data_IF_629542914919
#
_entry.id   IF_629542914919
#
_cell.length_a   1.000
_cell.length_b   1.000
_cell.length_c   1.000
_cell.angle_alpha   90.00
_cell.angle_beta   90.00
_cell.angle_gamma   90.00
#
_symmetry.space_group_name_H-M   'P 1'
#
loop_
_entity.id
_entity.type
_entity.pdbx_description
1 polymer ?
#
# COMPACT_ATOMS: atom_id res chain seq x y z
N UNK A 1 14.35 -24.29 21.97
CA UNK A 1 14.61 -23.98 21.76
C UNK A 1 14.32 -24.29 21.06
N UNK A 2 14.54 -24.48 21.26
CA UNK A 2 14.43 -23.70 20.23
C UNK A 2 14.92 -24.00 19.64
N UNK A 3 15.47 -23.30 19.01
CA UNK A 3 16.15 -22.85 18.65
C UNK A 3 15.90 -23.51 17.59
N UNK A 4 15.56 -24.56 17.27
CA UNK A 4 15.28 -25.19 16.00
C UNK A 4 14.11 -23.78 15.48
N UNK A 5 13.61 -23.20 16.36
CA UNK A 5 12.25 -22.20 16.17
C UNK A 5 12.87 -21.48 15.33
N UNK A 6 14.21 -21.29 15.97
CA UNK A 6 14.24 -19.69 14.91
C UNK A 6 14.79 -20.05 13.34
N UNK A 7 15.39 -21.19 13.12
CA UNK A 7 15.26 -21.44 11.91
C UNK A 7 14.26 -21.23 11.08
N UNK A 8 13.32 -22.07 11.87
CA UNK A 8 12.04 -22.46 11.07
C UNK A 8 11.18 -20.91 11.15
N UNK A 9 11.75 -19.98 12.11
CA UNK A 9 10.83 -18.73 11.76
C UNK A 9 11.26 -18.27 10.72
N UNK A 10 12.59 -18.09 10.33
CA UNK A 10 12.95 -17.61 9.05
C UNK A 10 12.83 -18.40 7.62
N UNK A 11 12.34 -19.70 7.97
CA UNK A 11 12.28 -19.80 6.68
C UNK A 11 10.82 -19.57 6.57
N UNK A 12 9.62 -19.25 7.50
CA UNK A 12 8.60 -18.84 7.58
C UNK A 12 8.75 -17.07 7.04
N UNK A 13 9.26 -16.61 6.99
CA UNK A 13 9.16 -15.15 7.24
C UNK A 13 10.08 -14.70 5.48
N UNK A 14 9.36 -14.34 4.61
CA UNK A 14 9.78 -14.13 3.83
C UNK A 14 10.01 -12.11 3.69
N UNK A 15 11.36 -11.94 3.42
CA UNK A 15 11.36 -10.72 3.58
C UNK A 15 10.16 -10.05 3.25
N UNK A 16 9.68 -10.79 1.90
CA UNK A 16 8.94 -9.69 0.75
C UNK A 16 7.62 -9.56 2.07
N UNK A 17 7.23 -10.81 2.39
CA UNK A 17 6.21 -10.77 2.93
C UNK A 17 6.30 -9.80 4.36
N UNK A 18 7.15 -9.75 4.77
CA UNK A 18 7.33 -8.89 6.27
C UNK A 18 7.28 -7.60 5.69
N UNK A 19 7.82 -7.33 4.57
CA UNK A 19 7.62 -5.51 4.34
C UNK A 19 6.30 -5.66 4.10
N UNK A 20 5.68 -6.32 3.46
CA UNK A 20 4.46 -5.80 2.65
C UNK A 20 3.54 -5.63 4.07
N UNK A 21 3.33 -6.93 5.01
CA UNK A 21 2.92 -6.78 5.91
C UNK A 21 3.29 -5.19 6.91
N UNK A 22 4.01 -4.93 6.95
CA UNK A 22 4.81 -3.74 7.72
C UNK A 22 4.48 -2.27 7.27
N UNK A 23 4.28 -2.64 5.78
CA UNK A 23 3.71 -1.13 4.74
C UNK A 23 1.90 -1.18 4.76
N UNK A 24 1.72 -2.56 5.22
CA UNK A 24 -0.12 -2.52 5.32
C UNK A 24 -0.42 -1.28 5.65
N UNK A 25 -0.46 -1.42 7.28
CA UNK A 25 -0.84 -0.17 8.11
C UNK A 25 -0.83 1.03 7.82
N UNK A 26 0.70 1.55 7.96
CA UNK A 26 0.80 3.00 7.30
C UNK A 26 -0.03 3.68 6.07
N UNK A 27 -0.35 2.42 4.77
CA UNK A 27 -0.75 2.94 3.57
C UNK A 27 -2.11 2.95 3.72
N UNK A 28 -2.39 2.04 4.66
CA UNK A 28 -3.95 1.93 5.34
C UNK A 28 -4.34 3.46 5.84
N UNK A 29 -3.34 3.32 6.75
CA UNK A 29 -3.78 4.76 7.60
C UNK A 29 -3.82 6.14 6.35
N UNK A 30 -2.63 6.00 5.44
CA UNK A 30 -2.62 7.23 4.22
C UNK A 30 -4.07 7.31 3.24
N UNK A 31 -4.47 6.34 3.13
CA UNK A 31 -6.05 5.85 2.27
C UNK A 31 -7.00 6.74 3.03
N UNK A 32 -6.93 6.08 4.09
CA UNK A 32 -7.84 6.63 5.37
C UNK A 32 -8.09 8.09 5.33
N UNK A 33 -6.88 8.83 5.07
CA UNK A 33 -6.97 10.45 6.03
C UNK A 33 -6.83 11.02 4.48
N UNK A 34 -6.64 10.62 3.31
CA UNK A 34 -6.53 11.01 2.27
C UNK A 34 -8.10 10.93 1.70
N UNK A 35 -8.78 10.23 2.40
CA UNK A 35 -10.56 9.86 1.77
C UNK A 35 -11.39 10.86 3.03
N UNK A 36 -10.78 11.43 3.77
CA UNK A 36 -11.02 12.40 4.84
C UNK A 36 -11.20 13.15 4.26
N UNK A 37 -10.15 13.64 4.30
CA UNK A 37 -9.34 14.99 3.52
C UNK A 37 -10.33 15.44 2.09
N UNK A 38 -10.41 14.12 1.11
CA UNK A 38 -11.36 14.72 0.26
C UNK A 38 -12.58 15.17 0.81
N UNK A 39 -12.98 14.46 1.56
CA UNK A 39 -14.61 14.92 2.38
C UNK A 39 -14.66 16.12 2.41
N UNK A 40 -13.63 16.31 3.72
CA UNK A 40 -13.51 17.96 3.91
C UNK A 40 -13.70 18.69 2.97
N UNK A 41 -12.62 18.88 1.77
CA UNK A 41 -13.09 19.67 0.91
C UNK A 41 -13.99 19.70 -0.23
N UNK A 42 -14.41 18.81 0.18
CA UNK A 42 -15.91 18.36 -1.07
C UNK A 42 -16.83 19.43 -0.32
N UNK A 43 -17.08 19.25 1.09
CA UNK A 43 -17.96 20.14 2.03
C UNK A 43 -17.76 21.50 2.67
N UNK A 44 -15.97 22.18 2.21
CA UNK A 44 -16.18 23.57 2.73
C UNK A 44 -16.45 24.44 2.01
N UNK A 45 -17.78 24.91 2.38
CA UNK A 45 -18.51 25.99 1.89
C UNK A 45 -17.10 26.96 1.63
N UNK A 46 -16.39 27.28 2.05
CA UNK A 46 -15.60 28.76 2.39
C UNK A 46 -14.53 28.94 1.06
N UNK A 47 -14.34 27.46 0.68
CA UNK A 47 -13.26 27.12 -0.56
C UNK A 47 -14.34 27.51 -1.83
N UNK A 48 -13.04 28.44 -2.79
CA UNK A 48 -13.84 28.68 -4.20
C UNK A 48 -13.84 27.46 -5.32
N UNK A 49 -14.25 27.24 -6.09
CA UNK A 49 -14.65 25.78 -6.69
C UNK A 49 -13.16 25.87 -7.43
N UNK A 50 -12.29 26.95 -7.45
CA UNK A 50 -10.59 26.34 -8.13
C UNK A 50 -9.91 26.04 -6.66
N UNK A 51 -10.03 26.54 -6.08
CA UNK A 51 -9.24 26.22 -4.78
C UNK A 51 -9.86 24.87 -4.21
N UNK A 52 -10.59 24.46 -4.72
CA UNK A 52 -11.51 22.86 -4.18
C UNK A 52 -10.70 21.65 -5.33
N UNK A 53 -10.78 22.44 -6.41
CA UNK A 53 -10.49 21.47 -7.22
C UNK A 53 -9.00 21.06 -7.53
N UNK A 54 -8.34 22.09 -6.74
CA UNK A 54 -6.83 21.89 -6.83
C UNK A 54 -7.09 21.11 -5.50
N UNK A 55 -6.91 20.98 -4.61
CA UNK A 55 -7.17 20.41 -3.38
C UNK A 55 -7.02 18.92 -3.27
N UNK A 56 -8.61 18.57 -4.16
CA UNK A 56 -9.23 17.41 -4.83
C UNK A 56 -8.23 16.79 -6.05
N UNK A 57 -7.69 17.51 -6.26
CA UNK A 57 -6.34 16.71 -7.38
C UNK A 57 -5.03 16.45 -6.36
N UNK A 58 -4.87 16.94 -5.79
CA UNK A 58 -3.61 17.01 -4.51
C UNK A 58 -4.08 15.47 -4.18
N UNK A 59 -5.23 15.23 -3.02
CA UNK A 59 -5.60 14.32 -2.80
C UNK A 59 -6.12 13.64 -3.75
N UNK A 60 -6.39 13.01 -4.56
CA UNK A 60 -6.38 12.08 -5.76
C UNK A 60 -4.98 11.58 -6.05
N UNK A 61 -3.63 12.69 -6.14
CA UNK A 61 -2.25 12.35 -6.67
C UNK A 61 -1.86 11.33 -5.41
N UNK A 62 -2.25 11.34 -3.82
CA UNK A 62 -2.05 10.70 -2.78
C UNK A 62 -2.63 9.32 -3.24
N UNK A 63 -3.53 9.48 -3.56
CA UNK A 63 -4.54 7.88 -3.80
C UNK A 63 -4.01 7.06 -4.44
N UNK A 64 -3.29 7.53 -5.72
CA UNK A 64 -2.91 6.99 -6.89
C UNK A 64 -1.41 6.39 -6.63
N UNK A 65 -0.90 7.57 -6.03
CA UNK A 65 0.43 7.23 -5.40
C UNK A 65 0.40 5.67 -4.13
N UNK A 66 -1.02 5.97 -3.12
CA UNK A 66 -0.99 4.59 -2.61
C UNK A 66 -1.40 3.47 -3.24
N UNK A 67 -1.93 3.92 -4.04
CA UNK A 67 -2.50 2.43 -4.88
C UNK A 67 -1.10 2.09 -6.02
N UNK A 68 -0.68 2.71 -6.24
CA UNK A 68 0.95 2.21 -7.02
C UNK A 68 1.46 1.33 -6.33
N UNK A 69 1.91 1.87 -4.97
CA UNK A 69 2.98 1.32 -3.89
C UNK A 69 1.70 -0.28 -3.44
N UNK A 70 0.54 0.14 -3.34
CA UNK A 70 -0.04 -1.54 -2.81
C UNK A 70 0.17 -2.45 -3.82
N UNK A 71 -0.08 -2.08 -5.20
CA UNK A 71 0.00 -3.12 -6.51
C UNK A 71 2.11 -3.58 -6.81
N UNK A 72 2.65 -2.50 -6.37
CA UNK A 72 3.86 -3.16 -6.25
C UNK A 72 4.05 -3.70 -5.21
N UNK A 73 3.39 -3.56 -3.66
CA UNK A 73 3.63 -4.62 -3.16
C UNK A 73 2.85 -6.22 -3.26
N UNK A 74 1.91 -6.00 -4.22
CA UNK A 74 1.34 -7.43 -4.44
C UNK A 74 2.29 -8.13 -5.52
N UNK A 75 2.28 -6.82 -6.30
CA UNK A 75 3.46 -7.75 -7.39
C UNK A 75 4.44 -8.41 -7.12
N UNK A 76 5.58 -8.13 -5.50
CA UNK A 76 6.44 -8.68 -4.61
C UNK A 76 5.75 -10.09 -4.13
N UNK A 77 4.85 -10.06 -3.60
CA UNK A 77 4.16 -10.74 -3.01
C UNK A 77 3.95 -12.38 -4.11
N UNK A 78 3.12 -11.69 -5.22
CA UNK A 78 3.15 -12.69 -6.27
C UNK A 78 4.00 -13.15 -7.08
N UNK A 79 4.75 -12.39 -6.71
CA UNK A 79 6.40 -12.92 -8.22
C UNK A 79 6.33 -14.27 -7.57
N UNK A 80 6.52 -15.09 -8.65
CA UNK A 80 6.69 -16.06 -9.02
C UNK A 80 8.13 -16.85 -8.21
N UNK A 81 8.18 -17.41 -7.95
CA UNK A 81 9.45 -18.09 -7.42
C UNK A 81 9.20 -18.66 -9.36
N UNK A 82 10.63 -18.51 -9.61
CA UNK A 82 11.11 -18.72 -11.19
C UNK A 82 10.99 -19.83 -11.44
N UNK A 83 10.99 -20.98 -10.92
CA UNK A 83 10.87 -22.32 -11.33
C UNK A 83 9.36 -21.97 -11.81
N UNK A 84 8.65 -21.62 -10.64
CA UNK A 84 6.94 -21.67 -11.61
C UNK A 84 7.09 -21.21 -12.34
N UNK A 85 7.05 -19.73 -12.46
CA UNK A 85 6.86 -19.21 -13.41
C UNK A 85 7.24 -19.94 -14.84
N UNK A 86 8.41 -20.26 -14.73
CA UNK A 86 8.99 -21.30 -16.04
C UNK A 86 7.89 -22.24 -16.53
N UNK A 87 7.52 -22.81 -15.10
CA UNK A 87 6.70 -23.75 -15.45
C UNK A 87 5.86 -23.76 -16.47
N UNK A 88 5.31 -22.81 -16.23
CA UNK A 88 4.38 -22.09 -16.61
C UNK A 88 4.68 -21.97 -17.62
N UNK A 89 5.79 -21.98 -17.92
CA UNK A 89 6.16 -22.02 -19.59
C UNK A 89 5.95 -23.11 -20.27
#
# INVERSE_FOLDING_TARGET
>A
MHPEDETYDGRLHDPRDQLRHDLKSPLTTIRGRAYLMARAVRRAPSLTDEERMRMLDGVAAIETAVAVMVDVMDALRNEPTEGDSDEAN
#
